data_IF_846883571083
#
_entry.id   IF_846883571083
#
_cell.length_a   1.000
_cell.length_b   1.000
_cell.length_c   1.000
_cell.angle_alpha   90.00
_cell.angle_beta   90.00
_cell.angle_gamma   90.00
#
_symmetry.space_group_name_H-M   'P 1'
#
loop_
_entity.id
_entity.type
_entity.pdbx_description
1 polymer ?
#
# COMPACT_ATOMS: atom_id res chain seq x y z
N UNK A 1 10.95 20.72 10.73
CA UNK A 1 10.84 19.65 10.60
C UNK A 1 10.69 19.66 8.92
N UNK A 2 11.62 18.63 8.31
CA UNK A 2 11.69 18.15 7.21
C UNK A 2 10.06 18.04 6.79
N UNK A 3 9.32 18.47 5.24
CA UNK A 3 8.08 17.91 5.02
C UNK A 3 8.09 16.56 4.45
N UNK A 4 7.20 16.21 4.02
CA UNK A 4 7.02 14.53 3.65
C UNK A 4 7.78 14.59 2.39
N UNK A 5 7.90 14.16 1.87
CA UNK A 5 8.40 13.46 0.19
C UNK A 5 6.57 13.30 -0.85
N UNK A 6 6.59 13.59 -1.64
CA UNK A 6 5.54 13.08 -2.00
C UNK A 6 4.74 12.24 -2.05
N UNK A 7 5.29 10.61 -1.97
CA UNK A 7 4.52 9.45 -2.14
C UNK A 7 4.45 9.23 -0.82
N UNK A 8 4.74 9.58 0.58
CA UNK A 8 4.55 9.56 1.69
C UNK A 8 3.62 10.43 2.48
N UNK A 9 3.27 11.80 1.56
CA UNK A 9 2.42 13.05 1.52
C UNK A 9 0.99 12.63 0.65
N UNK A 10 1.25 11.63 -0.42
CA UNK A 10 0.08 11.29 -0.43
C UNK A 10 -0.73 9.21 0.09
N UNK A 11 0.29 9.19 0.44
CA UNK A 11 -0.41 8.57 1.95
C UNK A 11 -0.80 9.16 3.23
N UNK A 12 -0.12 10.10 3.65
CA UNK A 12 -0.92 11.25 4.68
C UNK A 12 -1.79 11.60 4.18
N UNK A 13 -2.37 12.21 2.86
CA UNK A 13 -3.72 12.75 2.31
C UNK A 13 -4.86 11.62 2.76
N UNK A 14 -4.80 10.56 2.96
CA UNK A 14 -5.40 9.24 2.90
C UNK A 14 -5.88 8.72 4.06
N UNK A 15 -5.03 9.37 5.30
CA UNK A 15 -5.49 9.11 6.32
C UNK A 15 -6.55 9.61 6.26
N UNK A 16 -7.34 8.99 7.57
CA UNK A 16 -8.66 9.71 8.18
C UNK A 16 -8.32 11.00 9.23
N UNK A 17 -9.06 12.12 9.29
CA UNK A 17 -9.04 13.18 10.35
C UNK A 17 -9.45 12.36 11.72
N UNK A 18 -8.61 12.94 12.81
CA UNK A 18 -8.83 12.12 14.31
C UNK A 18 -8.72 10.28 14.15
N UNK A 19 -8.11 10.12 13.27
CA UNK A 19 -7.70 9.12 13.30
C UNK A 19 -7.05 8.09 14.72
N UNK A 20 -7.37 7.08 14.82
CA UNK A 20 -5.77 6.18 16.05
C UNK A 20 -5.41 5.46 15.04
N UNK A 21 -4.05 6.25 14.97
CA UNK A 21 -2.92 5.58 13.63
C UNK A 21 -2.29 4.27 13.75
N UNK A 22 -2.13 3.25 13.16
CA UNK A 22 -1.04 2.39 13.47
C UNK A 22 -0.43 2.93 12.37
N UNK A 23 1.01 3.07 12.00
CA UNK A 23 2.12 2.85 10.89
C UNK A 23 2.73 1.45 11.13
N UNK A 24 3.03 1.00 10.04
CA UNK A 24 3.47 -0.22 10.06
C UNK A 24 4.82 -0.19 9.07
N UNK A 25 6.26 -0.48 9.68
CA UNK A 25 7.18 -0.10 8.92
C UNK A 25 7.71 1.16 9.03
N UNK A 26 7.39 1.84 10.20
CA UNK A 26 7.58 3.56 10.02
C UNK A 26 8.76 4.09 10.25
N UNK A 27 9.90 3.14 10.10
CA UNK A 27 11.69 3.70 9.77
C UNK A 27 11.80 4.93 11.17
N UNK A 28 11.72 6.18 10.40
CA UNK A 28 11.97 7.13 11.76
C UNK A 28 10.30 7.89 12.15
N UNK A 29 9.54 7.21 12.05
CA UNK A 29 8.48 7.85 12.37
C UNK A 29 7.54 9.26 11.30
N UNK A 30 8.01 9.19 10.18
CA UNK A 30 8.19 10.22 9.47
C UNK A 30 6.69 10.60 9.24
N UNK A 31 5.61 9.45 9.00
CA UNK A 31 4.26 10.05 8.69
C UNK A 31 3.71 9.70 10.03
N UNK A 32 3.52 9.73 11.16
CA UNK A 32 2.72 9.87 12.06
C UNK A 32 3.33 11.04 12.77
N UNK A 33 4.29 11.77 12.96
CA UNK A 33 4.97 12.78 12.82
C UNK A 33 4.28 13.92 12.32
N UNK A 34 4.10 13.88 10.87
CA UNK A 34 3.85 15.01 10.24
C UNK A 34 2.01 14.67 9.93
N UNK A 35 2.15 13.75 9.96
CA UNK A 35 0.11 14.17 10.37
C UNK A 35 -0.20 14.80 12.00
N UNK A 36 0.61 14.52 13.18
CA UNK A 36 0.18 15.03 14.54
C UNK A 36 0.23 16.25 14.49
N UNK A 37 1.74 17.20 13.61
CA UNK A 37 1.95 18.14 14.18
C UNK A 37 0.89 19.11 12.87
N UNK A 38 0.10 17.90 12.56
CA UNK A 38 -1.09 19.14 11.51
C UNK A 38 -1.87 18.53 12.47
N UNK A 39 -2.63 18.17 13.44
CA UNK A 39 -3.76 17.92 14.25
C UNK A 39 -4.36 16.83 13.30
N UNK A 40 -3.81 16.49 12.59
CA UNK A 40 -4.94 15.54 11.33
C UNK A 40 -5.21 14.07 12.33
N UNK A 41 -3.89 13.66 13.60
CA UNK A 41 -4.62 12.13 13.98
C UNK A 41 -4.37 12.35 15.20
N UNK A 42 -5.20 11.69 15.47
CA UNK A 42 -5.74 11.91 17.56
C UNK A 42 -4.61 11.38 18.22
N UNK A 43 -4.32 10.09 17.77
CA UNK A 43 -2.76 9.49 18.12
C UNK A 43 -2.38 8.48 17.45
N UNK A 44 -1.04 8.34 17.06
CA UNK A 44 -0.26 7.34 16.09
C UNK A 44 0.53 5.88 17.27
N UNK A 45 0.29 4.92 17.05
CA UNK A 45 1.66 3.64 17.09
C UNK A 45 2.46 3.32 15.80
N UNK A 46 3.73 3.49 16.23
CA UNK A 46 4.77 3.48 14.58
C UNK A 46 5.22 2.53 14.93
N UNK A 47 4.96 1.21 14.59
CA UNK A 47 5.82 -0.13 14.72
C UNK A 47 6.73 -0.52 13.45
N UNK A 48 7.84 -0.78 14.13
CA UNK A 48 9.14 -1.18 13.34
C UNK A 48 9.35 -2.55 14.19
N UNK A 49 10.37 -3.85 13.18
CA UNK A 49 10.36 -4.86 13.45
C UNK A 49 12.20 -5.13 13.81
N UNK A 50 12.42 -3.77 13.36
CA UNK A 50 13.91 -3.87 13.38
C UNK A 50 14.51 -2.30 14.24
N UNK A 51 15.55 -3.21 15.16
CA UNK A 51 16.08 -2.36 16.20
C UNK A 51 16.11 -0.71 15.78
N UNK A 52 17.43 -0.56 14.88
CA UNK A 52 17.84 0.76 14.24
C UNK A 52 16.68 1.65 13.79
N UNK A 53 15.52 1.28 12.85
CA UNK A 53 14.53 1.89 12.88
C UNK A 53 13.52 2.39 14.07
N UNK A 54 13.47 1.73 14.56
CA UNK A 54 12.47 1.75 15.48
C UNK A 54 13.33 2.76 16.83
N UNK A 55 14.72 2.48 17.26
CA UNK A 55 15.24 3.65 18.18
C UNK A 55 15.62 4.93 17.20
N UNK A 56 15.39 4.77 15.85
CA UNK A 56 15.47 6.63 15.23
C UNK A 56 14.43 7.00 15.15
N UNK A 57 13.17 5.99 15.14
CA UNK A 57 11.79 6.55 14.94
C UNK A 57 11.57 7.37 16.66
N UNK A 58 12.14 6.57 17.80
CA UNK A 58 11.96 7.14 19.35
C UNK A 58 12.72 8.26 19.30
N UNK A 59 13.83 8.55 18.99
CA UNK A 59 14.79 9.80 18.61
C UNK A 59 14.10 11.30 17.83
N UNK A 60 13.21 10.58 16.75
CA UNK A 60 12.53 11.11 16.48
C UNK A 60 11.22 11.92 16.93
N UNK A 61 10.72 11.22 17.85
CA UNK A 61 9.47 11.53 18.18
C UNK A 61 10.22 12.34 19.69
N UNK A 62 11.09 12.00 20.43
CA UNK A 62 11.25 12.59 21.65
C UNK A 62 11.90 14.47 21.04
N UNK A 63 12.44 14.44 20.16
CA UNK A 63 13.19 15.39 19.52
C UNK A 63 12.09 16.64 19.10
N UNK A 64 10.88 15.95 18.39
CA UNK A 64 9.85 16.52 18.42
C UNK A 64 8.61 17.14 18.91
N UNK A 65 8.80 16.70 20.94
CA UNK A 65 8.20 16.34 22.06
C UNK A 65 6.74 16.05 21.65
N UNK A 66 6.56 15.06 20.88
CA UNK A 66 5.46 14.21 20.18
C UNK A 66 4.89 12.91 21.03
N UNK A 67 5.78 12.80 22.24
CA UNK A 67 6.26 11.47 23.07
C UNK A 67 4.38 11.04 23.12
N UNK A 68 3.34 12.25 24.02
CA UNK A 68 2.01 11.94 24.10
C UNK A 68 0.88 11.38 23.08
N UNK A 69 1.35 11.77 21.70
CA UNK A 69 0.63 11.74 20.48
C UNK A 69 1.32 10.43 19.86
N UNK A 70 2.33 10.26 19.85
CA UNK A 70 3.10 9.25 19.02
C UNK A 70 3.74 8.10 19.55
N UNK A 71 3.36 7.09 20.01
CA UNK A 71 3.96 5.89 20.52
C UNK A 71 4.54 5.39 19.74
N UNK A 72 6.35 4.62 19.94
CA UNK A 72 6.69 3.98 19.19
C UNK A 72 7.29 2.52 19.90
N UNK A 73 6.64 1.27 19.15
CA UNK A 73 7.14 0.15 19.37
C UNK A 73 7.86 -1.12 18.30
N UNK A 74 8.76 -1.57 19.59
CA UNK A 74 9.47 -2.68 18.66
C UNK A 74 8.56 -3.66 18.67
N UNK A 75 8.26 -4.40 16.97
CA UNK A 75 7.75 -5.48 16.78
C UNK A 75 7.58 -6.33 15.39
N UNK A 76 6.72 -7.11 15.45
CA UNK A 76 6.51 -7.90 13.91
C UNK A 76 5.23 -7.21 13.53
N UNK A 77 5.19 -6.22 12.56
CA UNK A 77 3.96 -5.96 12.14
C UNK A 77 2.50 -5.96 12.98
N UNK A 78 1.42 -5.98 12.56
CA UNK A 78 0.23 -5.91 13.44
C UNK A 78 0.41 -6.83 14.82
N UNK A 79 1.17 -7.62 15.08
CA UNK A 79 1.10 -8.24 16.47
C UNK A 79 2.05 -7.64 17.62
N UNK A 80 2.32 -6.15 17.31
CA UNK A 80 3.09 -5.11 18.02
C UNK A 80 1.25 -4.54 18.61
N UNK A 81 0.17 -4.96 18.22
CA UNK A 81 -1.05 -3.77 18.56
C UNK A 81 -1.88 -5.18 19.24
N UNK A 82 -3.08 -4.46 20.38
CA UNK A 82 -3.89 -4.51 20.68
C UNK A 82 -5.12 -5.15 19.83
N UNK A 83 -6.09 -5.45 20.13
CA UNK A 83 -7.36 -5.36 19.06
C UNK A 83 -8.42 -3.97 19.86
N UNK A 84 -8.67 -3.32 18.91
CA UNK A 84 -9.44 -2.42 19.16
C UNK A 84 -8.25 -0.59 19.41
N UNK A 85 -7.11 -0.96 19.72
CA UNK A 85 -6.21 0.26 19.83
C UNK A 85 -6.32 1.16 18.64
N UNK A 86 -6.59 0.73 17.52
CA UNK A 86 -6.52 1.97 16.09
C UNK A 86 -7.50 1.29 15.44
N UNK A 87 -7.96 2.38 14.37
CA UNK A 87 -9.12 2.33 13.78
C UNK A 87 -8.62 2.35 12.80
N UNK A 88 -7.69 3.21 12.25
CA UNK A 88 -6.55 3.06 10.45
C UNK A 88 -5.32 2.38 10.53
N UNK A 89 -4.65 2.16 9.60
CA UNK A 89 -3.55 1.67 9.50
C UNK A 89 -2.62 1.67 7.96
N UNK A 90 -1.43 2.10 8.68
CA UNK A 90 -0.81 2.60 7.48
C UNK A 90 0.43 1.50 7.25
N UNK A 91 0.39 1.14 5.51
CA UNK A 91 1.86 0.24 5.37
C UNK A 91 2.53 0.87 4.08
N UNK A 92 3.30 1.12 4.15
CA UNK A 92 4.00 1.99 2.88
C UNK A 92 5.62 2.00 2.59
N UNK A 93 6.00 1.53 1.13
CA UNK A 93 7.19 1.49 1.10
C UNK A 93 7.61 -0.39 1.35
N UNK A 94 6.76 -1.01 0.80
CA UNK A 94 6.86 -2.44 1.33
C UNK A 94 6.09 -3.43 0.04
N UNK A 95 6.82 -4.93 -0.49
CA UNK A 95 6.08 -4.77 -1.61
C UNK A 95 4.55 -5.90 -1.29
N UNK A 96 3.55 -5.78 -1.88
CA UNK A 96 2.41 -6.24 -1.42
C UNK A 96 2.14 -7.86 -1.06
N UNK A 97 2.96 -8.41 -1.56
CA UNK A 97 2.61 -9.86 -0.87
C UNK A 97 3.26 -9.35 0.45
N UNK A 98 4.26 -8.94 1.05
CA UNK A 98 4.86 -8.39 2.38
C UNK A 98 3.74 -7.82 3.60
N UNK A 99 2.63 -7.15 2.29
CA UNK A 99 1.53 -6.23 3.09
C UNK A 99 0.56 -7.26 3.52
N UNK A 100 0.62 -7.97 2.61
CA UNK A 100 -0.59 -8.87 2.29
C UNK A 100 -0.12 -9.91 3.62
N UNK A 101 0.80 -10.39 3.80
CA UNK A 101 1.22 -11.14 4.92
C UNK A 101 0.72 -10.76 6.11
N UNK A 102 1.64 -9.25 6.82
CA UNK A 102 1.15 -8.52 7.52
C UNK A 102 0.04 -8.23 8.02
N UNK A 103 -1.23 -7.78 7.17
CA UNK A 103 -2.50 -8.13 7.17
C UNK A 103 -3.03 -9.58 7.49
N UNK A 104 -2.95 -10.60 6.91
CA UNK A 104 -3.49 -11.36 7.53
C UNK A 104 -2.76 -12.30 8.85
N UNK A 105 -1.68 -11.92 9.08
CA UNK A 105 -1.10 -12.40 10.23
C UNK A 105 -1.73 -11.39 11.38
N UNK A 106 -2.13 -10.17 11.38
CA UNK A 106 -2.86 -9.42 11.98
C UNK A 106 -4.65 -9.28 12.35
N UNK A 107 -5.35 -10.60 11.71
CA UNK A 107 -6.63 -10.85 11.35
C UNK A 107 -7.19 -10.03 12.95
N UNK A 108 -6.95 -10.35 14.11
CA UNK A 108 -7.41 -10.11 15.39
C UNK A 108 -7.53 -8.70 15.59
N UNK A 109 -6.01 -7.96 15.08
CA UNK A 109 -6.57 -6.48 15.64
C UNK A 109 -7.30 -5.68 14.24
N UNK A 110 -7.57 -6.38 12.81
CA UNK A 110 -8.49 -5.74 11.99
C UNK A 110 -9.35 -6.41 12.40
N UNK A 111 -10.10 -6.56 12.91
CA UNK A 111 -11.70 -6.69 13.09
C UNK A 111 -11.86 -5.14 13.80
N UNK A 112 -11.25 -4.33 14.50
CA UNK A 112 -11.68 -3.19 14.68
C UNK A 112 -10.85 -2.02 13.87
N UNK A 113 -10.15 -2.32 12.64
CA UNK A 113 -9.89 -1.30 11.78
C UNK A 113 -11.10 -1.12 10.54
N UNK A 114 -11.13 0.07 10.65
CA UNK A 114 -12.17 0.47 9.33
C UNK A 114 -11.39 1.01 8.34
N UNK A 115 -9.92 1.44 8.71
CA UNK A 115 -9.27 2.04 7.17
C UNK A 115 -7.74 1.27 6.94
N UNK A 116 -7.52 0.87 6.31
CA UNK A 116 -6.56 0.62 5.27
C UNK A 116 -5.83 1.82 4.31
N UNK A 117 -4.75 2.65 4.63
CA UNK A 117 -3.91 2.81 3.41
C UNK A 117 -2.60 2.36 3.44
N UNK A 118 -2.50 1.92 2.26
CA UNK A 118 -1.38 0.98 1.82
C UNK A 118 -0.66 1.51 0.23
N UNK A 119 0.83 1.56 0.75
CA UNK A 119 1.60 1.50 -0.65
C UNK A 119 2.28 0.73 -0.99
N UNK A 120 2.23 -0.37 -2.04
CA UNK A 120 2.90 -1.33 -2.78
C UNK A 120 3.99 -0.95 -3.44
N UNK A 121 5.42 -1.30 -3.20
CA UNK A 121 6.24 -1.30 -4.20
C UNK A 121 6.48 -2.60 -5.20
N UNK A 122 5.18 -3.10 -5.35
CA UNK A 122 5.37 -4.23 -6.14
C UNK A 122 4.14 -4.98 -5.66
N UNK A 123 3.32 -6.42 -6.79
CA UNK A 123 2.23 -6.79 -6.22
C UNK A 123 0.85 -6.30 -5.99
N UNK A 124 0.62 -5.02 -6.37
CA UNK A 124 -0.23 -4.52 -6.28
C UNK A 124 -1.79 -5.17 -6.49
N UNK A 125 -1.87 -6.08 -7.55
CA UNK A 125 -3.02 -6.38 -8.32
C UNK A 125 -3.18 -7.57 -7.21
N UNK A 126 -2.28 -8.63 -6.64
CA UNK A 126 -2.27 -9.51 -5.82
C UNK A 126 -3.13 -9.03 -3.99
N UNK A 127 -2.19 -8.10 -3.72
CA UNK A 127 -2.85 -7.49 -2.61
C UNK A 127 -4.16 -6.67 -2.90
N UNK A 128 -4.79 -5.67 -3.73
CA UNK A 128 -6.20 -6.15 -4.31
C UNK A 128 -6.90 -7.04 -4.02
N UNK A 129 -6.52 -8.19 -4.84
CA UNK A 129 -7.60 -9.33 -4.66
C UNK A 129 -7.87 -10.19 -3.56
N UNK A 130 -6.97 -10.03 -2.76
CA UNK A 130 -6.62 -10.14 -1.17
C UNK A 130 -7.57 -9.36 -0.28
N UNK A 131 -7.43 -8.04 -0.78
CA UNK A 131 -8.39 -7.07 -0.09
C UNK A 131 -9.44 -7.44 -0.43
N UNK A 132 -10.23 -7.70 -1.38
CA UNK A 132 -11.27 -8.25 -1.71
C UNK A 132 -12.01 -9.65 -1.19
N UNK A 133 -11.32 -10.32 -1.39
CA UNK A 133 -11.36 -11.59 -0.50
C UNK A 133 -11.38 -11.85 0.75
N UNK A 134 -10.92 -10.75 1.65
CA UNK A 134 -10.82 -11.09 2.76
C UNK A 134 -11.66 -9.65 3.66
N UNK A 135 -13.01 -8.94 3.06
CA UNK A 135 -13.77 -8.42 3.40
C UNK A 135 -13.76 -7.11 3.54
N UNK A 136 -12.74 -6.22 2.34
CA UNK A 136 -12.15 -4.96 2.10
C UNK A 136 -12.62 -4.25 0.68
N UNK A 137 -12.54 -3.65 0.38
CA UNK A 137 -12.98 -3.11 -0.79
C UNK A 137 -12.11 -1.59 -1.26
N UNK A 138 -11.42 -1.49 -2.24
CA UNK A 138 -10.51 -0.22 -2.16
C UNK A 138 -12.14 1.07 -2.87
N UNK A 139 -11.46 1.99 -2.59
CA UNK A 139 -12.39 3.36 -1.90
C UNK A 139 -11.78 4.20 -2.48
N UNK A 140 -10.96 4.53 -2.55
CA UNK A 140 -10.03 5.01 -3.00
C UNK A 140 -8.67 4.94 -3.75
N UNK A 141 -7.82 5.62 -4.99
CA UNK A 141 -6.34 5.38 -5.31
C UNK A 141 -5.87 6.73 -5.61
N UNK A 142 -4.52 6.56 -5.47
CA UNK A 142 -3.81 7.92 -6.33
C UNK A 142 -2.49 7.21 -6.93
N UNK A 143 -1.90 7.78 -7.81
CA UNK A 143 -0.99 7.87 -8.44
C UNK A 143 0.00 9.24 -8.13
N UNK A 144 1.31 8.84 -7.93
CA UNK A 144 2.39 9.89 -6.98
C UNK A 144 3.40 9.27 -7.80
N UNK A 145 3.55 10.65 -8.46
CA UNK A 145 5.27 10.68 -8.79
C UNK A 145 5.84 11.54 -8.04
N UNK A 146 7.49 10.53 -7.37
CA UNK A 146 8.10 10.85 -6.46
C UNK A 146 9.56 9.94 -7.08
N UNK A 147 10.92 10.70 -6.91
CA UNK A 147 12.55 10.47 -7.30
C UNK A 147 12.31 9.53 -8.52
N UNK A 148 10.99 9.91 -9.88
CA UNK A 148 11.21 9.25 -11.09
C UNK A 148 10.77 8.32 -11.13
N UNK A 149 10.32 7.87 -9.92
CA UNK A 149 9.09 6.74 -10.34
C UNK A 149 7.43 6.71 -9.67
N UNK A 150 6.74 5.99 -10.72
CA UNK A 150 5.58 6.09 -10.08
C UNK A 150 4.86 5.31 -8.89
N UNK A 151 4.34 5.62 -8.45
CA UNK A 151 3.56 4.92 -7.05
C UNK A 151 2.41 4.67 -6.83
N UNK A 152 1.54 3.64 -6.33
CA UNK A 152 0.42 3.64 -6.06
C UNK A 152 -0.16 3.74 -4.42
N UNK A 153 -1.08 4.64 -4.60
CA UNK A 153 -1.12 4.84 -2.89
C UNK A 153 -2.74 4.00 -2.78
N UNK A 154 -3.56 3.11 -1.75
CA UNK A 154 -5.00 2.43 -1.85
C UNK A 154 -5.10 2.66 -0.33
N UNK A 155 -6.28 3.66 -0.76
CA UNK A 155 -7.27 3.49 0.46
C UNK A 155 -8.30 2.42 0.83
N UNK A 156 -8.48 1.44 1.21
CA UNK A 156 -9.40 0.58 1.19
C UNK A 156 -10.20 0.68 3.08
N UNK A 157 -11.35 0.17 2.83
CA UNK A 157 -12.23 0.36 3.53
C UNK A 157 -13.05 -0.85 3.71
N UNK A 158 -12.96 -1.24 5.14
CA UNK A 158 -14.10 -2.45 5.81
C UNK A 158 -15.83 -2.57 4.97
N UNK A 159 -16.21 -3.80 4.17
CA UNK A 159 -17.05 -3.76 3.69
C UNK A 159 -17.16 -4.68 2.61
N UNK A 160 -18.19 -5.29 1.65
CA UNK A 160 -17.68 -6.14 1.12
C UNK A 160 -18.43 -5.79 -0.26
N UNK A 161 -17.44 -5.45 -1.51
CA UNK A 161 -17.76 -4.93 -2.82
C UNK A 161 -17.96 -6.32 -3.71
N UNK A 162 -18.24 -6.12 -4.80
CA UNK A 162 -17.81 -7.06 -6.05
C UNK A 162 -16.38 -7.36 -6.45
N UNK A 163 -15.27 -8.13 -6.57
CA UNK A 163 -14.41 -7.99 -7.01
C UNK A 163 -14.37 -7.88 -8.63
N UNK A 164 -13.57 -6.71 -8.50
CA UNK A 164 -13.29 -6.59 -10.56
C UNK A 164 -12.85 -7.36 -10.99
N UNK A 165 -12.72 -7.45 -12.15
CA UNK A 165 -11.86 -8.23 -13.24
C UNK A 165 -10.35 -8.43 -12.87
N UNK A 166 -9.38 -9.21 -13.06
CA UNK A 166 -8.19 -9.39 -12.92
C UNK A 166 -7.32 -8.29 -13.74
N UNK A 167 -7.82 -7.45 -14.90
CA UNK A 167 -7.74 -6.57 -15.74
C UNK A 167 -7.38 -5.27 -14.82
N UNK A 168 -8.48 -5.22 -13.87
CA UNK A 168 -8.79 -3.87 -13.30
C UNK A 168 -8.21 -3.61 -11.60
N UNK A 169 -7.86 -5.08 -11.11
CA UNK A 169 -7.36 -5.20 -10.09
C UNK A 169 -5.27 -5.10 -10.79
N UNK A 170 -5.05 -5.54 -11.96
CA UNK A 170 -3.78 -4.95 -12.51
C UNK A 170 -3.69 -3.30 -11.98
N UNK A 171 -4.58 -2.64 -13.02
CA UNK A 171 -4.22 -0.87 -12.75
C UNK A 171 -4.68 -0.40 -12.03
N UNK A 172 -5.82 -0.75 -11.06
CA UNK A 172 -6.36 -0.02 -9.93
C UNK A 172 -8.03 0.42 -10.53
N UNK A 173 -8.82 -0.37 -9.67
CA UNK A 173 -10.34 -0.19 -10.04
C UNK A 173 -10.41 1.32 -9.98
N UNK A 174 -10.72 2.17 -8.88
CA UNK A 174 -10.84 3.61 -8.91
C UNK A 174 -9.94 4.48 -9.89
N UNK A 175 -8.08 4.20 -10.21
CA UNK A 175 -7.91 4.59 -11.27
C UNK A 175 -8.52 4.84 -12.38
N UNK A 176 -9.09 3.43 -12.70
CA UNK A 176 -9.44 3.42 -14.12
C UNK A 176 -10.86 3.80 -13.98
N UNK A 177 -11.28 4.09 -12.84
CA UNK A 177 -12.93 4.83 -12.95
C UNK A 177 -12.11 6.61 -13.37
N UNK A 178 -11.57 7.16 -12.37
CA UNK A 178 -11.20 8.66 -12.50
C UNK A 178 -10.64 9.02 -13.45
N UNK A 179 -9.74 7.90 -14.49
CA UNK A 179 -8.55 8.36 -15.31
C UNK A 179 -7.82 9.39 -15.07
N UNK A 180 -6.92 9.73 -14.16
CA UNK A 180 -5.94 10.42 -13.52
C UNK A 180 -5.17 10.49 -15.02
N UNK A 181 -4.34 11.58 -14.68
CA UNK A 181 -3.07 11.96 -15.96
C UNK A 181 -2.42 10.97 -15.66
N UNK A 182 -1.54 10.71 -14.81
CA UNK A 182 -0.69 9.49 -14.82
C UNK A 182 -1.56 7.89 -15.19
N UNK A 183 -2.55 7.76 -15.27
CA UNK A 183 -3.01 6.51 -15.58
C UNK A 183 -2.68 6.12 -16.97
N UNK A 184 -2.51 6.68 -18.01
CA UNK A 184 -1.80 6.21 -19.74
C UNK A 184 -0.34 5.55 -19.37
N UNK A 185 0.54 6.19 -18.50
CA UNK A 185 2.26 6.28 -17.89
C UNK A 185 1.98 4.76 -17.33
N UNK A 186 1.04 4.92 -16.22
CA UNK A 186 1.07 3.76 -15.50
C UNK A 186 0.53 2.31 -16.04
N UNK A 187 -0.30 2.30 -17.29
CA UNK A 187 -0.93 0.90 -17.33
C UNK A 187 0.92 0.52 -18.31
N UNK A 188 0.98 1.66 -19.47
CA UNK A 188 2.47 1.53 -20.11
C UNK A 188 3.15 0.88 -18.90
N UNK A 189 3.82 1.18 -17.93
CA UNK A 189 4.67 0.64 -17.06
C UNK A 189 4.06 -0.73 -16.73
N UNK A 190 3.02 -1.04 -16.32
CA UNK A 190 2.36 -2.62 -16.39
C UNK A 190 2.83 -3.60 -17.41
N UNK A 191 2.39 -3.25 -19.03
CA UNK A 191 2.09 -3.64 -19.79
C UNK A 191 4.22 -4.12 -20.39
N UNK A 192 4.94 -3.11 -20.06
CA UNK A 192 6.34 -3.15 -19.93
C UNK A 192 7.11 -4.17 -18.99
N UNK A 193 6.55 -4.03 -17.31
CA UNK A 193 6.88 -5.50 -17.08
C UNK A 193 6.41 -6.61 -17.07
N UNK A 194 4.88 -6.98 -17.39
CA UNK A 194 4.69 -7.89 -18.20
C UNK A 194 5.27 -8.85 -18.86
N UNK A 195 5.40 -7.91 -20.40
CA UNK A 195 5.94 -7.79 -21.11
C UNK A 195 7.72 -8.79 -20.72
N UNK A 196 8.22 -7.62 -19.78
CA UNK A 196 9.97 -8.26 -19.50
C UNK A 196 9.88 -9.50 -19.42
N UNK A 197 8.53 -10.21 -17.99
CA UNK A 197 8.58 -11.15 -17.71
C UNK A 197 8.28 -12.40 -18.45
N UNK A 198 7.40 -12.01 -19.71
CA UNK A 198 7.52 -13.33 -20.16
C UNK A 198 8.41 -13.70 -21.61
N UNK A 199 9.43 -12.33 -21.60
CA UNK A 199 10.51 -12.45 -22.62
C UNK A 199 11.60 -13.35 -21.79
N UNK A 200 11.40 -13.14 -20.45
CA UNK A 200 12.34 -13.89 -19.45
C UNK A 200 12.26 -15.41 -19.82
N UNK A 201 10.67 -15.75 -19.97
CA UNK A 201 10.25 -16.95 -20.40
C UNK A 201 10.58 -17.87 -21.60
N UNK A 202 11.10 -16.88 -22.30
CA UNK A 202 11.13 -17.50 -23.72
C UNK A 202 12.47 -18.22 -23.82
N UNK A 203 13.36 -18.30 -22.94
CA UNK A 203 14.84 -18.93 -22.91
C UNK A 203 14.31 -20.37 -22.87
N UNK A 204 13.24 -21.05 -22.44
CA UNK A 204 13.03 -22.57 -21.65
C UNK A 204 11.87 -22.45 -22.97
N UNK A 205 11.98 -23.67 -23.74
CA UNK A 205 10.92 -24.61 -24.45
C UNK A 205 9.98 -24.55 -23.59
N UNK A 206 10.23 -25.85 -22.60
CA UNK A 206 9.38 -25.55 -21.37
C UNK A 206 8.25 -24.33 -20.75
N UNK A 207 8.78 -23.62 -21.19
CA UNK A 207 8.39 -22.51 -20.20
C UNK A 207 7.30 -21.40 -20.92
N UNK A 208 7.62 -21.88 -22.56
CA UNK A 208 6.51 -21.25 -23.50
C UNK A 208 5.50 -22.21 -23.68
N UNK A 209 5.68 -23.46 -23.56
CA UNK A 209 4.60 -24.17 -23.90
C UNK A 209 3.61 -23.80 -22.36
N UNK A 210 4.24 -23.34 -21.02
CA UNK A 210 3.24 -23.56 -19.98
C UNK A 210 1.86 -22.59 -20.18
N UNK A 211 1.35 -22.52 -19.11
CA UNK A 211 0.05 -22.04 -18.68
C UNK A 211 0.21 -20.36 -18.00
N UNK A 212 1.56 -20.20 -17.30
CA UNK A 212 2.03 -19.03 -17.38
C UNK A 212 2.37 -18.20 -18.29
N UNK A 213 3.07 -18.85 -18.93
CA UNK A 213 3.33 -17.49 -20.61
C UNK A 213 2.29 -17.23 -21.41
N UNK A 214 1.24 -18.54 -21.24
CA UNK A 214 -0.13 -18.06 -21.91
C UNK A 214 -1.05 -16.83 -21.05
N UNK A 215 -0.87 -16.67 -19.77
CA UNK A 215 -1.61 -16.21 -18.61
C UNK A 215 -0.48 -14.75 -18.98
N UNK A 216 0.52 -14.41 -19.04
CA UNK A 216 1.30 -13.49 -19.17
C UNK A 216 0.69 -12.94 -20.62
N UNK A 217 0.78 -13.10 -22.02
CA UNK A 217 0.23 -13.02 -22.95
C UNK A 217 -1.23 -12.38 -22.96
N UNK A 218 -2.29 -12.85 -22.25
CA UNK A 218 -3.65 -12.87 -22.28
C UNK A 218 -3.51 -11.36 -21.16
N UNK A 219 -2.93 -11.07 -20.62
CA UNK A 219 -2.53 -9.79 -19.17
C UNK A 219 -2.17 -8.88 -20.06
N UNK A 220 -1.59 -9.20 -21.14
CA UNK A 220 -1.02 -7.66 -22.27
C UNK A 220 -1.57 -7.73 -22.79
N UNK A 221 -2.51 -8.07 -23.44
CA UNK A 221 -3.57 -8.34 -24.74
C UNK A 221 -4.54 -7.40 -23.54
N UNK A 222 -5.22 -7.82 -22.09
CA UNK A 222 -6.20 -7.36 -21.64
C UNK A 222 -5.75 -5.86 -21.25
N UNK A 223 -4.27 -5.71 -20.77
CA UNK A 223 -3.83 -4.41 -20.73
C UNK A 223 -3.70 -3.19 -21.60
N UNK A 224 -3.39 -4.04 -22.76
CA UNK A 224 -3.30 -3.03 -24.05
C UNK A 224 -4.57 -2.39 -24.65
N UNK A 225 -6.02 -3.43 -24.53
CA UNK A 225 -7.42 -2.98 -24.64
C UNK A 225 -7.32 -1.59 -23.83
N UNK A 226 -6.85 -1.83 -22.53
CA UNK A 226 -7.18 -0.25 -21.63
C UNK A 226 -6.14 0.81 -22.51
N UNK A 227 -5.33 0.64 -23.21
CA UNK A 227 -4.43 1.79 -23.44
C UNK A 227 -5.81 2.69 -24.46
N UNK A 228 -6.74 2.07 -25.60
CA UNK A 228 -7.22 2.51 -26.40
C UNK A 228 -8.13 3.44 -26.33
N UNK A 229 -8.30 3.71 -24.27
CA UNK A 229 -9.70 4.56 -24.23
C UNK A 229 -9.62 6.10 -24.13
#
# INVERSE_FOLDING_TARGET
>A
MQGLDERLAAVAAFVPLGARLADIGADHAKLPLALAAKGKIARAIAVDVNEGPFEAARRAVRAAGMAQLVEVRLGDGLAALAPGEVDAVAVAGMGGSSITRILADGAAVLQAVETLVLQPQGDAAELRAWLYDNGWHIAEESLVRAGGRLYEVLLARRGKKEKPEPVLLAIGPCLWQEKPPLLKKHIEGLIFRVRRARAGMEKSARARDGAAYRALGEKIAALEEKLIW
#
